data_IF_352296825097
#
_entry.id   IF_352296825097
#
_cell.length_a   1.000
_cell.length_b   1.000
_cell.length_c   1.000
_cell.angle_alpha   90.00
_cell.angle_beta   90.00
_cell.angle_gamma   90.00
#
_symmetry.space_group_name_H-M   'P 1'
#
loop_
_entity.id
_entity.type
_entity.pdbx_description
1 polymer ?
#
# COMPACT_ATOMS: atom_id res chain seq x y z
N UNK A 1 19.99 -11.50 18.92
CA UNK A 1 18.80 -10.93 18.21
C UNK A 1 18.73 -9.76 17.40
N UNK A 2 17.95 -10.04 16.54
CA UNK A 2 18.20 -8.87 15.89
C UNK A 2 18.10 -7.74 15.91
N UNK A 3 18.98 -6.64 15.43
CA UNK A 3 18.54 -5.37 15.51
C UNK A 3 17.51 -4.97 15.81
N UNK A 4 16.82 -4.72 14.71
CA UNK A 4 15.42 -4.22 13.50
C UNK A 4 14.78 -4.63 14.64
N UNK A 5 14.31 -6.50 15.17
CA UNK A 5 13.22 -6.19 16.20
C UNK A 5 13.32 -5.65 17.56
N UNK A 6 14.45 -5.75 18.20
CA UNK A 6 15.22 -4.90 19.14
C UNK A 6 14.37 -3.55 18.73
N UNK A 7 14.22 -2.99 17.91
CA UNK A 7 14.01 -1.31 17.89
C UNK A 7 12.56 -1.34 17.62
N UNK A 8 11.86 -2.19 16.65
CA UNK A 8 10.26 -2.75 16.48
C UNK A 8 9.63 -2.31 18.07
N UNK A 9 10.33 -3.29 19.33
CA UNK A 9 10.19 -3.29 20.74
C UNK A 9 9.67 -2.11 21.13
N UNK A 10 11.41 -1.11 21.27
CA UNK A 10 11.16 -0.05 21.63
C UNK A 10 10.70 1.02 21.10
N UNK A 11 10.23 0.77 19.93
CA UNK A 11 9.50 2.21 19.23
C UNK A 11 7.41 1.59 19.44
N UNK A 12 7.81 0.62 19.60
CA UNK A 12 6.58 -0.05 20.35
C UNK A 12 6.15 0.83 21.30
N UNK A 13 7.11 0.47 22.15
CA UNK A 13 6.88 1.13 23.40
C UNK A 13 6.93 2.85 23.90
N UNK A 14 7.55 3.25 22.65
CA UNK A 14 7.53 4.91 22.89
C UNK A 14 5.90 5.40 22.12
N UNK A 15 5.73 4.66 21.38
CA UNK A 15 4.65 4.79 20.91
C UNK A 15 3.31 4.78 21.49
N UNK A 16 3.25 3.94 22.79
CA UNK A 16 2.16 4.01 23.83
C UNK A 16 2.19 5.43 24.85
N UNK A 17 3.71 5.84 24.65
CA UNK A 17 3.66 6.93 25.48
C UNK A 17 3.21 7.65 24.73
N UNK A 18 3.72 7.94 23.31
CA UNK A 18 3.52 9.21 22.75
C UNK A 18 2.62 8.73 21.13
N UNK A 19 1.13 8.68 21.68
CA UNK A 19 0.55 7.91 20.10
C UNK A 19 0.18 8.97 19.16
N UNK A 20 0.74 10.32 19.18
CA UNK A 20 0.41 11.10 17.84
C UNK A 20 1.63 11.60 17.38
N UNK A 21 2.99 11.04 17.46
CA UNK A 21 3.92 10.60 16.81
C UNK A 21 4.18 10.07 15.79
N UNK A 22 3.44 10.78 14.37
CA UNK A 22 3.08 10.04 13.12
C UNK A 22 4.26 9.62 12.76
N UNK A 23 5.63 10.55 12.52
CA UNK A 23 6.85 10.15 12.01
C UNK A 23 7.60 8.50 12.38
N UNK A 24 6.80 8.48 13.71
CA UNK A 24 7.33 6.75 14.76
C UNK A 24 6.12 5.52 14.45
N UNK A 25 4.61 6.09 13.75
CA UNK A 25 4.35 5.43 13.42
C UNK A 25 4.43 5.08 11.92
N UNK A 26 4.96 5.82 11.11
CA UNK A 26 5.44 5.62 9.83
C UNK A 26 6.73 4.59 9.72
N UNK A 27 7.34 5.12 10.64
CA UNK A 27 8.59 4.03 10.93
C UNK A 27 8.71 2.54 11.68
N UNK A 28 7.59 2.41 12.36
CA UNK A 28 7.47 1.08 12.74
C UNK A 28 6.72 0.34 11.79
N UNK A 29 5.55 1.22 10.55
CA UNK A 29 4.76 0.34 10.19
C UNK A 29 6.16 0.11 8.78
N UNK A 30 7.34 0.66 8.54
CA UNK A 30 8.03 0.15 7.43
C UNK A 30 9.33 -1.07 8.30
N UNK A 31 9.11 -1.16 9.32
CA UNK A 31 10.16 -2.04 10.04
C UNK A 31 9.01 -3.35 10.13
N UNK A 32 7.70 -3.56 9.94
CA UNK A 32 6.98 -4.44 9.84
C UNK A 32 7.52 -4.82 8.44
N UNK A 33 6.98 -4.04 7.38
CA UNK A 33 7.50 -4.43 6.33
C UNK A 33 8.63 -5.40 6.09
N UNK A 34 9.92 -4.80 6.59
CA UNK A 34 11.50 -5.52 6.70
C UNK A 34 11.46 -6.49 7.29
N UNK A 35 10.78 -6.38 9.04
CA UNK A 35 10.65 -7.73 8.81
C UNK A 35 9.68 -9.05 8.56
N UNK A 36 9.05 -9.09 7.54
CA UNK A 36 7.86 -9.54 7.08
C UNK A 36 6.45 -9.41 7.96
N UNK A 37 6.34 -8.45 8.98
CA UNK A 37 5.62 -8.76 10.26
C UNK A 37 4.17 -7.52 9.37
N UNK A 38 3.33 -8.18 8.73
CA UNK A 38 2.17 -7.32 7.94
C UNK A 38 1.15 -7.03 8.96
N UNK A 39 1.03 -7.37 9.83
CA UNK A 39 0.14 -6.95 10.75
C UNK A 39 1.03 -5.61 11.82
N UNK A 40 1.77 -5.57 12.50
CA UNK A 40 2.30 -4.34 12.81
C UNK A 40 2.35 -3.41 11.75
N UNK A 41 3.14 -3.53 10.54
CA UNK A 41 3.39 -3.02 9.08
C UNK A 41 1.28 -2.09 9.00
N UNK A 42 0.37 -2.87 9.07
CA UNK A 42 -1.07 -2.57 8.64
C UNK A 42 -1.19 -2.19 9.82
N UNK A 43 -1.16 -1.89 11.19
CA UNK A 43 -1.93 -1.13 12.23
C UNK A 43 -0.97 0.21 12.49
N UNK A 44 0.93 -0.06 12.05
CA UNK A 44 1.36 1.43 12.59
C UNK A 44 0.81 2.23 11.23
N UNK A 45 0.55 1.90 9.91
CA UNK A 45 0.17 2.71 8.69
C UNK A 45 -0.80 3.48 8.99
N UNK A 46 -2.25 2.40 9.38
CA UNK A 46 -3.64 2.70 10.10
C UNK A 46 -3.51 4.16 11.19
N UNK A 47 -2.32 3.51 12.11
CA UNK A 47 -2.90 4.80 12.82
C UNK A 47 -1.67 5.87 12.38
N UNK A 48 -0.71 5.97 11.19
CA UNK A 48 -0.85 7.14 10.76
C UNK A 48 -0.96 8.00 9.83
N UNK A 49 -2.44 6.81 9.05
CA UNK A 49 -3.70 7.27 8.24
C UNK A 49 -4.39 8.31 9.10
N UNK A 50 -4.50 7.33 10.27
CA UNK A 50 -5.48 8.14 10.94
C UNK A 50 -5.25 9.53 11.82
N UNK A 51 -3.74 9.65 11.76
CA UNK A 51 -3.34 10.87 12.43
C UNK A 51 -3.24 12.17 11.52
N UNK A 52 -2.96 11.49 9.94
CA UNK A 52 -2.76 12.48 9.07
C UNK A 52 -4.10 11.75 7.63
N UNK A 53 -4.96 11.91 7.88
CA UNK A 53 -6.35 11.59 6.87
C UNK A 53 -6.05 12.24 5.89
N UNK A 54 -6.04 13.46 5.93
CA UNK A 54 -5.83 13.92 4.16
C UNK A 54 -3.90 14.61 3.12
N UNK A 55 -3.23 13.44 3.84
CA UNK A 55 -2.29 13.33 3.63
C UNK A 55 -2.18 11.75 2.92
N UNK A 56 -1.80 12.17 0.98
CA UNK A 56 -1.98 11.26 0.40
C UNK A 56 -1.02 9.78 0.23
N UNK A 57 0.42 10.09 1.10
CA UNK A 57 1.20 9.05 1.13
C UNK A 57 0.74 8.64 2.42
N UNK A 58 0.26 8.97 3.16
CA UNK A 58 -0.31 8.04 4.54
C UNK A 58 -0.93 7.46 3.97
N UNK A 59 -2.21 7.52 3.50
CA UNK A 59 -3.04 6.86 2.51
C UNK A 59 -2.55 5.67 2.16
N UNK A 60 -2.12 6.20 0.78
CA UNK A 60 -0.80 4.91 0.04
C UNK A 60 -0.21 3.94 0.92
N UNK A 61 0.56 4.50 1.96
CA UNK A 61 1.27 3.37 2.67
C UNK A 61 0.43 2.39 3.67
N UNK A 62 -1.19 3.18 3.75
CA UNK A 62 -1.70 1.87 4.61
C UNK A 62 -2.78 0.82 3.41
N UNK A 63 -3.00 1.66 2.59
CA UNK A 63 -3.37 0.84 1.42
C UNK A 63 -2.44 0.22 0.36
N UNK A 64 -1.40 0.16 0.88
CA UNK A 64 0.02 -1.10 0.29
C UNK A 64 0.30 -2.21 0.93
N UNK A 65 -0.18 -1.79 2.45
CA UNK A 65 0.15 -2.74 3.53
C UNK A 65 -1.09 -3.80 3.67
N UNK A 66 -2.66 -3.24 3.21
CA UNK A 66 -3.34 -3.81 3.12
C UNK A 66 -3.68 -4.76 2.54
N UNK A 67 -3.22 -4.68 1.12
CA UNK A 67 -2.90 -4.81 -0.05
C UNK A 67 -2.20 -6.23 -0.26
N UNK A 68 -0.90 -5.83 0.41
CA UNK A 68 0.17 -7.09 0.42
C UNK A 68 0.33 -7.97 1.42
N UNK A 69 -0.19 -7.85 2.58
CA UNK A 69 -0.20 -8.39 3.52
C UNK A 69 -1.54 -8.47 4.55
N UNK A 70 -2.71 -8.37 4.14
CA UNK A 70 -4.14 -8.27 4.53
C UNK A 70 -4.68 -9.22 3.97
N UNK A 71 -5.92 -9.84 4.97
CA UNK A 71 -6.96 -10.43 4.53
C UNK A 71 -7.66 -10.42 3.60
N UNK A 72 -8.32 -11.35 2.88
CA UNK A 72 -9.75 -10.63 1.93
C UNK A 72 -10.30 -9.42 2.13
N UNK A 73 -11.03 -9.08 3.38
CA UNK A 73 -11.50 -7.85 4.09
C UNK A 73 -10.44 -6.86 4.05
N UNK A 74 -9.33 -6.80 4.33
CA UNK A 74 -8.31 -6.04 4.33
C UNK A 74 -7.85 -5.39 2.60
N UNK A 75 -7.92 -6.22 2.32
CA UNK A 75 -7.46 -6.28 0.65
C UNK A 75 -8.23 -5.59 -0.20
N UNK A 76 -9.95 -5.99 0.75
CA UNK A 76 -10.94 -4.63 -0.48
C UNK A 76 -11.32 -3.18 0.52
N UNK A 77 -10.83 -3.10 1.68
CA UNK A 77 -10.55 -1.98 1.94
C UNK A 77 -9.14 -1.50 1.28
N UNK A 78 -8.03 -1.80 1.42
CA UNK A 78 -7.19 -1.15 0.42
C UNK A 78 -7.29 -1.13 -1.00
N UNK A 79 -7.82 -1.50 -2.02
CA UNK A 79 -8.65 -1.13 -2.72
C UNK A 79 -9.78 -0.17 -2.92
N UNK A 80 -10.48 0.22 -1.94
CA UNK A 80 -11.35 1.51 -1.67
C UNK A 80 -10.76 2.78 -1.43
N UNK A 81 -9.33 2.54 -0.26
CA UNK A 81 -8.93 3.42 -0.51
C UNK A 81 -7.91 3.92 -1.53
N UNK A 82 -7.41 2.78 -2.47
CA UNK A 82 -6.71 3.16 -3.83
C UNK A 82 -7.65 3.44 -4.98
N UNK A 83 -8.79 3.35 -4.99
CA UNK A 83 -9.94 4.58 -5.64
C UNK A 83 -9.76 5.88 -5.61
N UNK A 84 -9.96 6.10 -4.04
CA UNK A 84 -10.53 7.31 -3.99
C UNK A 84 -8.66 8.38 -3.94
N UNK A 85 -7.48 7.74 -3.51
CA UNK A 85 -6.50 7.90 -4.13
C UNK A 85 -5.97 8.29 -5.72
N UNK A 86 -6.32 7.52 -7.00
CA UNK A 86 -6.48 7.37 -8.11
C UNK A 86 -7.30 8.50 -8.26
N UNK A 87 -8.67 9.18 -8.09
CA UNK A 87 -9.60 9.93 -8.32
C UNK A 87 -8.56 11.01 -8.34
N UNK A 88 -7.97 11.24 -6.93
CA UNK A 88 -7.35 12.50 -6.51
C UNK A 88 -6.02 12.92 -7.19
N UNK A 89 -4.82 12.04 -7.57
CA UNK A 89 -4.23 11.52 -8.30
C UNK A 89 -3.89 10.62 -9.50
N UNK A 90 -4.58 10.93 -11.00
CA UNK A 90 -5.17 10.39 -12.34
C UNK A 90 -4.10 9.43 -12.56
N UNK A 91 -2.63 10.39 -12.14
CA UNK A 91 -1.58 9.74 -13.24
C UNK A 91 -0.46 9.75 -12.25
N UNK A 92 -0.95 9.15 -11.14
CA UNK A 92 -0.22 8.32 -9.98
C UNK A 92 0.64 6.79 -10.20
N UNK A 93 1.72 6.46 -11.18
CA UNK A 93 1.80 5.42 -11.33
C UNK A 93 1.87 4.27 -10.02
N UNK A 94 2.57 4.45 -9.07
CA UNK A 94 2.11 3.86 -7.71
C UNK A 94 1.06 3.18 -7.47
N UNK A 95 -0.33 4.73 -7.51
CA UNK A 95 -1.77 4.10 -7.29
C UNK A 95 -1.99 3.20 -8.28
N UNK A 96 -1.84 3.51 -9.42
CA UNK A 96 -2.43 2.39 -10.21
C UNK A 96 -1.65 1.08 -10.39
N UNK A 97 -0.53 0.87 -9.79
CA UNK A 97 -0.05 -0.45 -9.72
C UNK A 97 -0.42 -0.87 -8.77
N UNK A 98 -0.98 -0.81 -7.70
CA UNK A 98 -1.27 -0.98 -6.22
C UNK A 98 -3.04 -1.72 -6.35
N UNK A 99 -3.65 -0.55 -7.16
CA UNK A 99 -4.81 -0.65 -7.80
C UNK A 99 -5.14 -1.94 -8.29
N UNK A 100 -4.22 -2.15 -9.34
CA UNK A 100 -3.90 -3.33 -10.29
C UNK A 100 -4.24 -4.84 -9.50
N UNK A 101 -3.09 -4.35 -8.53
CA UNK A 101 -2.66 -5.67 -7.70
C UNK A 101 -4.00 -5.96 -6.70
N UNK A 102 -4.63 -5.22 -5.98
CA UNK A 102 -5.92 -4.90 -5.22
C UNK A 102 -6.70 -5.85 -5.96
N UNK A 103 -7.18 -5.13 -7.21
CA UNK A 103 -8.27 -6.00 -8.01
C UNK A 103 -7.92 -7.06 -8.59
N UNK A 104 -6.64 -7.66 -8.63
CA UNK A 104 -6.28 -9.18 -8.96
C UNK A 104 -6.71 -9.67 -7.62
N UNK A 105 -6.33 -9.62 -6.76
CA UNK A 105 -6.40 -10.37 -5.13
C UNK A 105 -7.75 -10.29 -5.26
N UNK A 106 -8.77 -9.44 -5.19
CA UNK A 106 -9.91 -9.04 -4.86
C UNK A 106 -10.53 -10.06 -6.24
N UNK A 107 -10.60 -10.50 -7.03
CA UNK A 107 -10.88 -11.27 -8.28
C UNK A 107 -11.90 -10.00 -8.80
N UNK A 108 -11.35 -8.75 -8.66
CA UNK A 108 -12.29 -7.56 -9.10
C UNK A 108 -11.79 -7.65 -10.85
N UNK A 109 -11.75 -8.39 -12.17
CA UNK A 109 -11.04 -8.31 -13.03
C UNK A 109 -11.49 -7.61 -14.14
N UNK A 110 -12.80 -7.23 -13.88
CA UNK A 110 -13.01 -5.25 -15.35
C UNK A 110 -11.96 -4.18 -14.12
N UNK A 111 -12.09 -4.43 -12.95
CA UNK A 111 -11.39 -2.80 -12.11
C UNK A 111 -10.00 -3.29 -12.72
N UNK A 112 -8.93 -4.31 -12.83
CA UNK A 112 -7.89 -5.04 -12.53
C UNK A 112 -7.75 -4.56 -14.48
N UNK A 113 -8.23 -4.55 -15.06
CA UNK A 113 -7.92 -5.03 -16.59
C UNK A 113 -8.34 -3.35 -16.63
N UNK A 114 -9.29 -2.26 -15.93
CA UNK A 114 -8.51 -0.76 -16.57
C UNK A 114 -7.53 -0.11 -15.70
N UNK A 115 -7.44 -0.53 -14.50
CA UNK A 115 -6.44 0.26 -13.98
C UNK A 115 -4.76 -0.51 -15.02
N UNK A 116 -4.55 -1.76 -15.18
CA UNK A 116 -3.82 -2.22 -16.27
C UNK A 116 -3.23 -1.64 -17.81
N UNK A 117 -4.86 -1.15 -18.20
CA UNK A 117 -4.80 -0.25 -19.07
C UNK A 117 -4.56 1.39 -18.78
N UNK A 118 -4.73 1.91 -17.88
CA UNK A 118 -4.66 2.93 -17.41
C UNK A 118 -3.11 3.02 -17.64
N UNK A 119 -2.54 2.27 -16.63
CA UNK A 119 -0.95 2.34 -16.63
C UNK A 119 -0.26 2.09 -17.91
N UNK A 120 -1.05 1.29 -18.55
CA UNK A 120 -0.25 1.29 -19.72
C UNK A 120 -0.31 2.54 -21.05
N UNK A 121 -1.05 2.84 -20.65
CA UNK A 121 -0.93 4.12 -21.12
C UNK A 121 -0.44 5.13 -20.81
N UNK A 122 0.08 5.00 -19.69
CA UNK A 122 0.97 6.32 -19.03
C UNK A 122 2.57 5.73 -18.53
N UNK A 123 3.02 4.69 -19.41
CA UNK A 123 4.27 4.29 -19.16
C UNK A 123 4.98 4.44 -20.09
N UNK A 124 6.13 5.05 -20.31
CA UNK A 124 6.85 5.40 -21.59
C UNK A 124 7.22 4.05 -22.50
N UNK A 125 7.12 4.54 -23.57
CA UNK A 125 7.55 3.54 -24.33
C UNK A 125 8.79 2.23 -24.26
N UNK A 126 9.04 1.75 -24.39
CA UNK A 126 10.66 0.97 -23.41
C UNK A 126 10.43 0.65 -22.26
N UNK A 127 9.72 0.55 -21.93
CA UNK A 127 9.38 0.02 -19.97
C UNK A 127 9.09 -0.79 -19.86
N UNK A 128 9.96 -1.66 -19.37
CA UNK A 128 10.05 -2.64 -19.17
C UNK A 128 8.62 -3.41 -18.19
N UNK A 129 7.99 -2.81 -17.75
CA UNK A 129 6.69 -3.17 -17.60
C UNK A 129 5.57 -3.35 -18.52
N UNK A 130 6.02 -2.67 -19.33
CA UNK A 130 5.11 -2.42 -20.54
C UNK A 130 4.56 -3.84 -21.01
N UNK A 131 6.07 -4.79 -21.41
CA UNK A 131 5.64 -6.39 -21.65
C UNK A 131 5.04 -7.05 -20.61
N UNK A 132 5.38 -7.19 -19.37
CA UNK A 132 4.46 -7.95 -18.11
C UNK A 132 2.85 -7.21 -18.02
N UNK A 133 2.47 -6.05 -18.57
CA UNK A 133 1.07 -5.46 -18.68
C UNK A 133 0.52 -6.70 -19.53
N UNK A 134 0.98 -6.40 -21.20
CA UNK A 134 0.48 -6.92 -21.88
C UNK A 134 0.40 -8.13 -22.37
N UNK A 135 1.27 -9.05 -21.58
CA UNK A 135 1.03 -10.47 -20.97
C UNK A 135 0.38 -11.01 -19.64
N UNK A 136 -0.03 -10.17 -19.01
CA UNK A 136 -1.31 -9.84 -18.53
C UNK A 136 -1.94 -10.04 -18.79
N UNK A 137 -2.61 -9.01 -19.80
CA UNK A 137 -3.88 -8.48 -20.30
C UNK A 137 -4.60 -9.28 -21.53
N UNK A 138 -3.53 -10.49 -21.68
CA UNK A 138 -3.74 -11.54 -23.04
C UNK A 138 -4.05 -12.50 -21.64
N UNK A 139 -4.44 -13.04 -20.87
CA UNK A 139 -4.54 -13.68 -20.11
C UNK A 139 -6.45 -13.88 -19.82
#
# INVERSE_FOLDING_TARGET
MDELAELRLGLRSHLQDTPNDLAGWQLLGRLGLLLNDGETAIGAFGRAHALAADDPAAAFDYASALVRAGDSGQVRMGELLLRDLHQRQPNSLPVLEMLALSAVRNEDYPEAVAALQALLARLPEGDARREAIVRQLAQ
#
